data_IF_911836618376
#
_entry.id   IF_911836618376
#
_cell.length_a   1.000
_cell.length_b   1.000
_cell.length_c   1.000
_cell.angle_alpha   90.00
_cell.angle_beta   90.00
_cell.angle_gamma   90.00
#
_symmetry.space_group_name_H-M   'P 1'
#
loop_
_entity.id
_entity.type
_entity.pdbx_description
1 polymer ?
#
# COMPACT_ATOMS: atom_id res chain seq x y z
N UNK A 1 -11.41 -16.31 -30.35
CA UNK A 1 -10.82 -14.99 -30.02
C UNK A 1 -11.74 -14.69 -28.60
N UNK A 2 -13.58 -14.90 -28.33
CA UNK A 2 -13.88 -13.89 -27.56
C UNK A 2 -13.53 -15.07 -26.37
N UNK A 3 -13.06 -16.72 -26.10
CA UNK A 3 -12.81 -16.96 -25.20
C UNK A 3 -11.38 -16.75 -24.67
N UNK A 4 -10.23 -16.47 -25.14
CA UNK A 4 -9.17 -15.57 -24.91
C UNK A 4 -9.40 -14.49 -24.55
N UNK A 5 -10.32 -13.61 -24.31
CA UNK A 5 -10.86 -12.29 -24.07
C UNK A 5 -11.26 -12.20 -22.84
N UNK A 6 -12.19 -13.65 -22.86
CA UNK A 6 -12.87 -13.90 -21.24
C UNK A 6 -11.47 -14.39 -20.26
N UNK A 7 -10.80 -15.00 -20.70
CA UNK A 7 -10.15 -15.43 -19.78
C UNK A 7 -8.43 -14.69 -19.69
N UNK A 8 -8.63 -13.37 -20.88
CA UNK A 8 -8.10 -12.11 -20.60
C UNK A 8 -8.45 -11.48 -19.11
N UNK A 9 -9.86 -10.99 -19.35
CA UNK A 9 -10.80 -10.33 -18.82
C UNK A 9 -10.45 -10.87 -16.63
N UNK A 10 -10.80 -12.29 -17.24
CA UNK A 10 -10.93 -12.94 -15.74
C UNK A 10 -9.80 -13.02 -14.70
N UNK A 11 -8.59 -12.71 -15.50
CA UNK A 11 -7.19 -12.29 -15.39
C UNK A 11 -7.72 -11.25 -14.11
N UNK A 12 -7.98 -11.70 -12.16
CA UNK A 12 -8.47 -10.58 -11.89
C UNK A 12 -7.57 -9.50 -11.78
N UNK A 13 -6.38 -9.25 -11.65
CA UNK A 13 -5.74 -8.28 -11.49
C UNK A 13 -5.98 -7.02 -12.79
N UNK A 14 -6.67 -7.89 -13.80
CA UNK A 14 -7.05 -6.56 -15.21
C UNK A 14 -8.77 -5.63 -14.75
N UNK A 15 -9.46 -6.62 -14.23
CA UNK A 15 -10.46 -6.49 -14.08
C UNK A 15 -10.68 -5.09 -12.94
N UNK A 16 -9.55 -5.70 -11.35
CA UNK A 16 -9.60 -4.27 -10.50
C UNK A 16 -9.00 -3.07 -11.48
N UNK A 17 -7.76 -3.17 -11.98
CA UNK A 17 -7.08 -1.92 -12.49
C UNK A 17 -8.06 -1.23 -13.47
N UNK A 18 -9.42 -1.84 -14.20
CA UNK A 18 -10.13 -1.41 -15.35
C UNK A 18 -11.32 -0.95 -14.53
N UNK A 19 -11.88 -1.11 -13.61
CA UNK A 19 -12.73 -0.82 -12.64
C UNK A 19 -12.07 0.64 -11.44
N UNK A 20 -10.57 0.97 -11.12
CA UNK A 20 -10.42 1.95 -10.49
C UNK A 20 -10.10 2.81 -11.26
N UNK A 21 -9.57 2.58 -12.96
CA UNK A 21 -9.68 3.31 -13.64
C UNK A 21 -11.19 4.12 -14.32
N UNK A 22 -12.03 3.66 -14.60
CA UNK A 22 -13.02 3.86 -14.51
C UNK A 22 -14.46 4.54 -13.45
N UNK A 23 -14.36 4.25 -12.61
CA UNK A 23 -14.44 4.59 -11.29
C UNK A 23 -14.00 6.39 -10.85
N UNK A 24 -12.19 6.15 -11.17
CA UNK A 24 -11.58 7.26 -10.68
C UNK A 24 -11.71 8.20 -11.96
N UNK A 25 -11.95 7.99 -13.28
CA UNK A 25 -12.70 8.92 -14.05
C UNK A 25 -14.28 9.56 -13.65
N UNK A 26 -14.96 8.74 -13.41
CA UNK A 26 -16.39 9.50 -13.41
C UNK A 26 -16.29 10.12 -11.82
N UNK A 27 -15.59 9.63 -11.15
CA UNK A 27 -15.36 10.75 -9.86
C UNK A 27 -15.15 12.11 -10.52
N UNK A 28 -13.61 11.96 -11.18
CA UNK A 28 -13.23 13.06 -11.58
C UNK A 28 -14.03 14.21 -12.14
N UNK A 29 -15.07 13.53 -12.87
CA UNK A 29 -15.64 14.36 -13.64
C UNK A 29 -17.03 15.18 -13.13
N UNK A 30 -17.15 14.27 -12.17
CA UNK A 30 -18.35 15.14 -11.38
C UNK A 30 -17.74 16.00 -10.68
N UNK A 31 -16.87 15.93 -9.85
CA UNK A 31 -15.80 17.25 -9.01
C UNK A 31 -15.57 18.30 -9.90
N UNK A 32 -15.25 17.84 -11.58
CA UNK A 32 -14.86 19.22 -12.57
C UNK A 32 -16.06 19.93 -12.80
N UNK A 33 -17.53 19.11 -13.07
CA UNK A 33 -18.41 19.50 -13.25
C UNK A 33 -18.73 20.67 -12.10
N UNK A 34 -18.90 20.15 -10.88
CA UNK A 34 -19.41 20.89 -9.87
C UNK A 34 -18.33 22.08 -9.53
N UNK A 35 -17.00 21.83 -9.87
CA UNK A 35 -15.59 22.87 -9.87
C UNK A 35 -16.47 23.95 -11.26
N UNK A 36 -16.45 23.42 -11.95
CA UNK A 36 -16.76 24.29 -13.40
C UNK A 36 -18.02 25.38 -13.23
N UNK A 37 -19.45 24.28 -12.95
CA UNK A 37 -20.05 25.01 -12.68
C UNK A 37 -20.76 25.94 -11.27
N UNK A 38 -20.11 25.48 -10.38
CA UNK A 38 -20.51 26.33 -9.04
C UNK A 38 -19.65 27.07 -8.60
N UNK A 39 -17.83 26.66 -8.65
CA UNK A 39 -16.81 27.54 -7.80
C UNK A 39 -16.35 28.46 -8.93
N UNK A 40 -16.10 28.13 -10.34
CA UNK A 40 -15.52 29.07 -10.93
C UNK A 40 -16.35 30.52 -11.70
N UNK A 41 -18.16 30.21 -11.86
CA UNK A 41 -18.77 31.37 -11.28
C UNK A 41 -18.79 32.67 -10.19
N UNK A 42 -18.63 31.44 -8.71
CA UNK A 42 -18.21 32.33 -7.79
C UNK A 42 -16.82 32.80 -7.88
N UNK A 43 -16.01 32.37 -8.42
CA UNK A 43 -14.69 33.20 -8.13
C UNK A 43 -14.65 34.10 -9.82
N UNK A 44 -15.14 33.65 -10.65
CA UNK A 44 -15.32 34.97 -11.25
C UNK A 44 -16.13 35.92 -11.35
N UNK A 45 -17.02 36.26 -10.19
CA UNK A 45 -17.45 37.22 -9.98
C UNK A 45 -16.84 37.98 -8.91
N UNK A 46 -16.20 37.17 -8.15
CA UNK A 46 -14.92 38.45 -7.20
C UNK A 46 -13.71 38.53 -8.20
N UNK A 47 -13.51 37.85 -9.30
CA UNK A 47 -12.21 37.94 -10.45
C UNK A 47 -12.60 38.81 -11.41
N UNK A 48 -13.74 39.45 -11.68
CA UNK A 48 -13.81 39.89 -13.16
C UNK A 48 -14.51 38.91 -13.96
N UNK A 49 -15.16 39.12 -15.52
CA UNK A 49 -15.66 38.19 -16.09
C UNK A 49 -14.66 38.22 -17.01
N UNK A 50 -14.19 36.54 -17.07
CA UNK A 50 -13.05 36.36 -17.72
C UNK A 50 -11.75 36.08 -17.24
N UNK A 51 -10.99 34.81 -16.17
CA UNK A 51 -9.76 34.66 -16.11
C UNK A 51 -9.28 36.23 -15.60
N UNK A 52 -9.21 36.48 -14.57
CA UNK A 52 -8.55 37.39 -13.54
C UNK A 52 -8.11 38.78 -14.26
N UNK A 53 -8.82 39.11 -15.12
CA UNK A 53 -8.37 40.50 -16.19
C UNK A 53 -6.66 40.32 -16.11
N UNK A 54 -5.66 39.62 -16.21
CA UNK A 54 -4.58 39.15 -16.16
C UNK A 54 -3.77 39.03 -17.23
N UNK A 55 -4.34 39.15 -18.19
CA UNK A 55 -4.18 38.77 -19.75
C UNK A 55 -3.63 39.77 -20.10
N UNK A 56 -2.05 39.06 -20.64
CA UNK A 56 -1.07 40.07 -20.95
C UNK A 56 -0.76 39.12 -22.59
N UNK A 57 -1.02 40.06 -23.90
CA UNK A 57 -0.82 40.05 -25.29
C UNK A 57 0.47 40.10 -25.63
N UNK A 58 1.33 39.30 -26.33
CA UNK A 58 2.70 39.38 -25.98
C UNK A 58 3.11 40.34 -27.61
N UNK A 59 2.19 39.64 -28.68
CA UNK A 59 1.66 40.48 -29.72
C UNK A 59 0.49 40.82 -30.56
N UNK A 60 0.44 42.06 -30.58
CA UNK A 60 -0.63 43.19 -31.07
C UNK A 60 -1.81 42.06 -32.17
N UNK A 61 -2.60 41.63 -32.38
CA UNK A 61 -3.60 41.55 -32.77
C UNK A 61 -2.77 39.90 -33.08
N UNK A 62 -2.66 39.10 -32.43
CA UNK A 62 -2.30 37.79 -32.63
C UNK A 62 -2.96 36.71 -31.13
N UNK A 63 -4.01 36.48 -31.24
CA UNK A 63 -4.61 35.62 -30.07
C UNK A 63 -4.21 34.40 -29.87
N UNK A 64 -3.01 33.75 -30.34
CA UNK A 64 -2.26 32.93 -30.44
C UNK A 64 -1.19 32.99 -28.63
N UNK A 65 -1.12 34.70 -28.85
CA UNK A 65 0.39 35.16 -28.31
C UNK A 65 -0.71 35.35 -26.66
N UNK A 66 -2.04 35.24 -26.70
CA UNK A 66 -2.40 35.65 -24.74
C UNK A 66 -2.17 34.90 -24.05
N UNK A 67 -1.73 35.56 -23.19
CA UNK A 67 -1.08 34.42 -21.95
C UNK A 67 -1.96 35.21 -20.64
N UNK A 68 -2.82 33.74 -20.49
CA UNK A 68 -4.19 34.28 -19.85
C UNK A 68 -3.65 33.80 -18.25
N UNK A 69 -3.04 34.13 -17.37
CA UNK A 69 -2.46 34.13 -15.71
C UNK A 69 -3.63 33.73 -14.97
N UNK A 70 -5.02 34.61 -15.38
CA UNK A 70 -5.98 34.46 -14.48
C UNK A 70 -6.95 32.89 -14.70
N UNK A 71 -6.59 32.64 -15.77
CA UNK A 71 -6.97 31.00 -16.07
C UNK A 71 -5.74 30.12 -15.31
N UNK A 72 -4.87 30.13 -15.06
CA UNK A 72 -3.96 29.31 -14.27
C UNK A 72 -4.05 29.68 -12.53
N UNK A 73 -4.56 30.52 -12.51
CA UNK A 73 -5.04 30.71 -10.73
C UNK A 73 -6.07 30.01 -10.79
N UNK A 74 -7.15 30.26 -11.57
CA UNK A 74 -8.14 29.60 -11.48
C UNK A 74 -7.55 27.97 -11.30
N UNK A 75 -7.21 27.42 -12.40
CA UNK A 75 -6.90 26.07 -12.36
C UNK A 75 -6.06 25.74 -11.20
N UNK A 76 -5.57 26.70 -10.53
CA UNK A 76 -4.91 25.97 -9.49
C UNK A 76 -6.06 26.06 -8.35
N UNK A 77 -6.91 26.63 -7.76
CA UNK A 77 -7.79 26.38 -7.10
C UNK A 77 -8.48 25.63 -7.60
N UNK A 78 -8.46 25.52 -8.90
CA UNK A 78 -9.78 24.09 -8.95
C UNK A 78 -9.12 23.05 -8.48
N UNK A 79 -7.75 22.60 -8.58
CA UNK A 79 -6.91 21.53 -8.17
C UNK A 79 -7.15 21.21 -6.76
N UNK A 80 -6.89 22.19 -6.21
CA UNK A 80 -6.70 22.49 -4.45
C UNK A 80 -8.22 22.14 -3.93
N UNK A 81 -9.21 22.44 -4.85
CA UNK A 81 -10.70 21.93 -4.34
C UNK A 81 -10.70 20.36 -4.72
N UNK A 82 -10.36 20.45 -5.88
CA UNK A 82 -10.47 18.71 -6.38
C UNK A 82 -9.83 17.73 -5.27
N UNK A 83 -8.79 17.94 -4.42
CA UNK A 83 -8.12 17.50 -3.89
C UNK A 83 -8.38 17.20 -2.52
N UNK A 84 -8.95 18.57 -1.99
CA UNK A 84 -9.55 18.60 -0.67
C UNK A 84 -10.57 17.68 -0.93
N UNK A 85 -11.58 17.85 -1.87
CA UNK A 85 -12.98 16.50 -1.85
C UNK A 85 -12.47 15.43 -2.16
N UNK A 86 -11.78 15.25 -2.36
CA UNK A 86 -11.25 13.64 -2.98
C UNK A 86 -10.19 13.05 -1.21
N UNK A 87 -9.82 13.73 -0.56
CA UNK A 87 -9.08 13.92 0.59
C UNK A 87 -10.18 13.67 2.19
N UNK A 88 -11.19 14.34 1.66
CA UNK A 88 -12.18 14.44 2.98
C UNK A 88 -13.11 13.02 2.84
N UNK A 89 -13.42 12.74 1.42
CA UNK A 89 -14.36 12.02 1.35
C UNK A 89 -14.08 10.86 0.72
N UNK A 90 -12.39 10.11 0.41
CA UNK A 90 -12.35 9.26 0.03
C UNK A 90 -11.31 9.11 1.47
N UNK A 91 -9.96 9.86 1.18
CA UNK A 91 -9.14 9.29 2.45
C UNK A 91 -9.23 9.23 4.42
N UNK A 92 -10.42 10.73 4.23
CA UNK A 92 -10.54 10.75 5.71
C UNK A 92 -11.54 8.96 6.21
N UNK A 93 -12.69 8.55 5.46
CA UNK A 93 -13.27 7.50 5.91
C UNK A 93 -12.60 6.50 5.73
N UNK A 94 -11.68 6.62 4.57
CA UNK A 94 -10.78 5.29 4.61
C UNK A 94 -10.34 5.10 5.46
N UNK A 95 -9.31 6.38 6.04
CA UNK A 95 -8.38 6.01 7.11
C UNK A 95 -8.99 6.00 8.52
N UNK A 96 -10.51 6.27 8.81
CA UNK A 96 -11.13 5.89 9.84
C UNK A 96 -11.73 4.54 10.17
N UNK A 97 -11.96 4.24 8.93
CA UNK A 97 -12.31 2.59 8.46
C UNK A 97 -11.35 1.66 8.76
N UNK A 98 -10.66 1.95 8.16
CA UNK A 98 -8.61 1.33 8.54
C UNK A 98 -8.42 1.24 9.99
N UNK A 99 -8.82 2.23 10.71
CA UNK A 99 -8.44 2.65 12.52
C UNK A 99 -9.53 1.92 13.31
N UNK A 100 -10.97 1.62 12.58
CA UNK A 100 -12.13 0.86 13.04
C UNK A 100 -12.52 -0.46 12.61
N UNK A 101 -11.94 -1.13 11.97
CA UNK A 101 -12.56 -2.16 10.99
C UNK A 101 -10.94 -2.67 10.58
N UNK A 102 -9.71 -2.11 10.80
CA UNK A 102 -8.03 -2.82 10.75
C UNK A 102 -8.13 -3.14 12.48
N UNK A 103 -8.53 -3.36 13.40
CA UNK A 103 -8.15 -3.34 14.69
C UNK A 103 -8.25 -5.15 15.06
N UNK A 104 -8.89 -5.65 13.82
CA UNK A 104 -9.56 -7.27 13.67
C UNK A 104 -8.74 -7.26 12.63
N UNK A 105 -7.59 -8.48 12.69
CA UNK A 105 -6.83 -8.88 11.52
C UNK A 105 -7.60 -9.20 10.45
N UNK A 106 -8.50 -8.83 9.30
CA UNK A 106 -8.78 -8.90 7.89
C UNK A 106 -7.30 -9.20 7.53
N UNK A 107 -7.12 -10.70 7.20
CA UNK A 107 -6.15 -11.47 6.59
C UNK A 107 -4.53 -10.77 7.16
N UNK A 108 -4.49 -11.01 8.78
CA UNK A 108 -3.43 -12.21 8.62
C UNK A 108 -3.32 -13.45 8.35
N UNK A 109 -3.36 -13.35 6.81
CA UNK A 109 -2.72 -14.56 6.31
C UNK A 109 -0.90 -14.30 7.04
N UNK A 110 -0.56 -14.81 8.04
CA UNK A 110 0.84 -14.17 8.34
C UNK A 110 1.82 -13.78 6.84
N UNK A 111 2.42 -12.81 6.85
CA UNK A 111 2.86 -12.13 5.77
C UNK A 111 4.12 -13.40 5.84
N UNK A 112 4.22 -13.85 4.15
CA UNK A 112 5.09 -14.74 3.78
C UNK A 112 6.25 -14.62 4.54
N UNK A 113 6.75 -13.62 5.02
CA UNK A 113 7.91 -13.39 5.83
C UNK A 113 7.80 -13.54 7.31
N UNK A 114 6.46 -13.40 7.86
CA UNK A 114 5.81 -13.85 9.15
C UNK A 114 6.04 -15.33 9.18
N UNK A 115 5.67 -16.41 8.23
CA UNK A 115 5.22 -17.44 8.01
C UNK A 115 7.05 -17.74 7.75
N UNK A 116 7.58 -17.63 7.21
CA UNK A 116 9.61 -18.19 6.58
C UNK A 116 10.01 -17.98 8.06
N UNK A 117 9.94 -16.66 8.98
CA UNK A 117 10.01 -16.41 10.26
C UNK A 117 9.80 -17.51 11.39
N UNK A 118 8.48 -17.74 11.42
CA UNK A 118 8.05 -18.87 11.84
C UNK A 118 8.89 -20.54 11.53
N UNK A 119 8.90 -20.54 10.36
CA UNK A 119 9.67 -21.62 9.74
C UNK A 119 10.89 -22.43 9.92
N UNK A 120 11.81 -20.59 10.38
CA UNK A 120 13.07 -21.22 10.56
C UNK A 120 12.96 -21.08 12.33
N UNK A 121 12.14 -20.26 13.09
CA UNK A 121 12.30 -20.86 14.60
C UNK A 121 11.85 -22.08 14.79
N UNK A 122 10.90 -22.84 13.98
CA UNK A 122 10.86 -24.07 14.52
C UNK A 122 11.86 -24.82 14.07
N UNK A 123 12.28 -24.73 13.22
CA UNK A 123 13.20 -25.56 12.58
C UNK A 123 15.06 -25.44 13.50
N UNK A 124 15.22 -24.23 13.85
CA UNK A 124 16.26 -24.31 14.71
C UNK A 124 16.27 -24.53 16.13
N UNK A 125 14.53 -24.49 16.89
CA UNK A 125 14.20 -25.24 17.68
C UNK A 125 13.87 -27.17 17.46
N UNK A 126 14.01 -27.62 16.62
CA UNK A 126 14.43 -29.16 15.96
C UNK A 126 15.73 -29.10 15.65
N UNK A 127 16.39 -28.47 15.72
CA UNK A 127 17.92 -28.79 15.32
C UNK A 127 18.65 -28.73 16.46
N UNK A 128 18.19 -27.96 17.15
CA UNK A 128 18.74 -28.29 18.99
C UNK A 128 18.28 -29.09 19.57
N UNK A 129 17.39 -29.95 19.78
CA UNK A 129 16.61 -31.05 20.23
C UNK A 129 17.58 -32.33 19.42
N UNK A 130 17.45 -32.18 18.56
CA UNK A 130 17.89 -33.25 18.16
C UNK A 130 19.83 -33.57 18.46
N UNK A 131 20.53 -32.02 18.30
CA UNK A 131 21.86 -32.00 18.80
C UNK A 131 22.21 -32.01 20.84
N UNK A 132 20.76 -32.30 21.25
CA UNK A 132 21.03 -32.51 22.57
C UNK A 132 20.77 -34.18 22.76
N UNK A 133 20.02 -34.92 21.75
CA UNK A 133 19.98 -36.14 21.41
C UNK A 133 21.47 -37.09 21.85
N UNK A 134 22.12 -36.21 20.84
CA UNK A 134 23.91 -36.66 19.98
C UNK A 134 25.14 -36.37 21.12
N UNK A 135 24.18 -35.07 22.25
CA UNK A 135 25.88 -35.12 22.81
C UNK A 135 24.94 -35.91 24.18
N UNK A 136 23.82 -37.00 24.62
CA UNK A 136 24.22 -37.49 25.82
C UNK A 136 24.70 -39.16 25.38
N UNK A 137 24.89 -39.47 24.34
CA UNK A 137 25.73 -40.73 24.31
C UNK A 137 27.00 -40.65 24.25
N UNK A 138 27.48 -40.08 24.35
CA UNK A 138 28.78 -40.21 24.56
C UNK A 138 29.87 -40.27 25.67
N UNK A 139 29.09 -40.24 27.06
CA UNK A 139 29.09 -40.45 28.36
C UNK A 139 29.22 -41.46 28.97
N UNK A 140 29.21 -42.58 28.57
CA UNK A 140 29.67 -43.84 28.89
C UNK A 140 31.14 -43.83 28.94
N UNK A 141 31.81 -43.44 29.35
CA UNK A 141 33.26 -44.03 29.65
C UNK A 141 33.04 -45.12 30.91
N UNK A 142 34.18 -45.88 29.83
CA UNK A 142 34.40 -47.22 30.70
C UNK A 142 34.41 -47.25 32.39
N UNK A 143 33.58 -47.91 33.28
CA UNK A 143 34.56 -47.70 34.87
C UNK A 143 35.63 -48.88 34.65
N UNK A 144 36.97 -48.53 34.55
CA UNK A 144 37.95 -49.45 34.12
C UNK A 144 38.43 -48.92 35.64
N UNK A 145 38.75 -48.79 36.82
CA UNK A 145 39.04 -48.63 37.83
C UNK A 145 38.21 -49.14 39.31
N UNK A 146 38.09 -50.57 38.88
CA UNK A 146 37.58 -51.13 40.10
C UNK A 146 37.94 -53.26 40.22
N UNK A 147 38.52 -53.20 39.42
CA UNK A 147 39.29 -54.56 39.38
C UNK A 147 40.44 -55.00 40.26
N UNK A 148 41.22 -53.90 40.42
CA UNK A 148 42.24 -53.89 40.88
C UNK A 148 42.51 -54.22 43.06
N UNK A 149 41.67 -54.39 43.27
CA UNK A 149 41.31 -54.35 44.42
C UNK A 149 40.48 -55.62 45.30
N UNK A 150 40.48 -57.10 44.33
CA UNK A 150 40.23 -58.04 45.10
C UNK A 150 41.24 -59.17 45.01
N UNK A 151 42.10 -58.93 45.03
CA UNK A 151 43.17 -60.38 45.01
C UNK A 151 44.30 -60.49 46.15
N UNK A 152 44.13 -59.03 46.97
CA UNK A 152 44.87 -58.62 47.51
C UNK A 152 44.46 -59.32 49.33
N UNK A 153 43.45 -60.31 49.25
CA UNK A 153 42.36 -60.36 50.98
C UNK A 153 41.90 -61.81 50.75
N UNK A 154 43.27 -62.83 49.81
CA UNK A 154 43.13 -64.20 50.21
C UNK A 154 44.61 -64.72 50.14
N UNK A 155 45.28 -64.56 51.38
CA UNK A 155 46.18 -65.45 51.94
C UNK A 155 46.10 -64.66 53.91
#
# INVERSE_FOLDING_TARGET
>A
MLKGFKDFLLRGNVLDLAVAVVVGAAFTAIVTSFTNNVINPLIAVAGGANDLGWGYQIIADNPATFINIGAVITAVINFVIIAAVVYFILIVPANAAKKRFITEPADKKASEADLLIQIRDILEASLQTDGAASSSDGAHAMPAEKAAKLEQTRE
#
